data_IF_647389810294
#
_entry.id   IF_647389810294
#
_cell.length_a   1.000
_cell.length_b   1.000
_cell.length_c   1.000
_cell.angle_alpha   90.00
_cell.angle_beta   90.00
_cell.angle_gamma   90.00
#
_symmetry.space_group_name_H-M   'P 1'
#
loop_
_entity.id
_entity.type
_entity.pdbx_description
1 polymer ?
#
# COMPACT_ATOMS: atom_id res chain seq x y z
N UNK A 1 -28.69 5.57 31.34
CA UNK A 1 -30.05 5.63 30.99
C UNK A 1 -30.33 6.58 29.43
N UNK A 2 -30.98 6.80 28.72
CA UNK A 2 -31.91 5.60 28.33
C UNK A 2 -31.94 4.69 26.94
N UNK A 3 -31.48 3.45 26.64
CA UNK A 3 -30.85 2.61 25.44
C UNK A 3 -32.80 2.78 24.27
N UNK A 4 -32.74 3.03 23.45
CA UNK A 4 -34.10 3.44 22.73
C UNK A 4 -34.14 1.97 22.00
N UNK A 5 -34.73 1.19 22.32
CA UNK A 5 -35.06 -0.58 21.72
C UNK A 5 -36.29 -0.19 20.67
N UNK A 6 -35.88 -0.25 19.40
CA UNK A 6 -37.21 -0.60 18.15
C UNK A 6 -37.14 -1.75 18.46
N UNK A 7 -38.16 -2.93 18.49
CA UNK A 7 -38.04 -4.15 18.16
C UNK A 7 -39.57 -4.10 17.00
N UNK A 8 -39.08 -4.86 15.40
CA UNK A 8 -40.78 -4.59 14.80
C UNK A 8 -40.83 -6.05 15.06
N UNK A 9 -42.01 -6.43 15.49
CA UNK A 9 -42.64 -7.00 15.59
C UNK A 9 -43.21 -7.32 13.96
N UNK A 10 -43.02 -8.23 13.66
CA UNK A 10 -43.43 -9.23 12.43
C UNK A 10 -44.37 -9.44 12.74
N UNK A 11 -45.39 -9.51 11.51
CA UNK A 11 -46.04 -10.91 11.61
C UNK A 11 -45.42 -12.12 10.16
N UNK A 12 -44.60 -13.04 10.40
CA UNK A 12 -43.76 -14.41 9.58
C UNK A 12 -42.44 -13.91 8.73
N UNK A 13 -41.70 -14.27 9.42
CA UNK A 13 -40.65 -15.67 8.83
C UNK A 13 -39.45 -15.49 8.83
N UNK A 14 -38.78 -15.63 9.91
CA UNK A 14 -37.00 -16.24 9.94
C UNK A 14 -36.16 -15.10 9.38
N UNK A 15 -35.04 -15.34 10.33
CA UNK A 15 -33.59 -15.51 10.43
C UNK A 15 -32.78 -14.11 10.19
N UNK A 16 -32.17 -13.84 11.65
CA UNK A 16 -30.36 -13.35 11.99
C UNK A 16 -30.63 -11.49 11.51
N UNK A 17 -30.28 -10.89 12.93
CA UNK A 17 -30.10 -9.59 13.58
C UNK A 17 -28.27 -9.25 13.33
N UNK A 18 -28.37 -8.40 11.77
CA UNK A 18 -26.93 -7.88 11.93
C UNK A 18 -26.72 -6.35 12.58
N UNK A 19 -25.43 -6.61 13.68
CA UNK A 19 -25.46 -5.05 14.29
C UNK A 19 -24.98 -4.06 13.89
N UNK A 20 -25.22 -3.56 13.62
CA UNK A 20 -24.43 -2.09 13.02
C UNK A 20 -24.44 -1.10 14.56
N UNK A 21 -22.84 -0.85 14.39
CA UNK A 21 -22.67 0.66 15.84
C UNK A 21 -22.07 1.72 14.50
N UNK A 22 -23.39 2.52 14.15
CA UNK A 22 -22.97 3.90 13.97
C UNK A 22 -22.73 5.23 15.15
N UNK A 23 -21.26 4.85 15.02
CA UNK A 23 -20.85 6.20 15.86
C UNK A 23 -20.96 7.65 14.92
N UNK A 24 -21.92 8.44 14.45
CA UNK A 24 -21.46 9.78 13.68
C UNK A 24 -22.16 10.50 14.22
N UNK A 25 -22.32 11.53 15.42
CA UNK A 25 -24.00 12.39 15.70
C UNK A 25 -23.64 13.79 14.66
N UNK A 26 -23.11 13.40 13.31
CA UNK A 26 -23.25 14.63 12.72
C UNK A 26 -24.00 14.60 11.08
N UNK A 27 -23.77 13.07 11.02
CA UNK A 27 -24.99 13.06 10.12
C UNK A 27 -26.55 12.45 10.27
N UNK A 28 -27.40 12.69 11.47
CA UNK A 28 -28.47 12.86 11.57
C UNK A 28 -28.75 14.27 11.70
N UNK A 29 -28.66 15.06 11.82
CA UNK A 29 -28.75 16.85 11.97
C UNK A 29 -28.56 17.34 10.16
N UNK A 30 -27.67 17.01 9.39
CA UNK A 30 -27.41 17.16 8.11
C UNK A 30 -28.67 16.81 7.26
N UNK A 31 -28.47 15.37 7.15
CA UNK A 31 -29.55 14.46 7.20
C UNK A 31 -31.32 15.13 7.55
N UNK A 32 -31.34 15.47 8.32
CA UNK A 32 -32.72 15.81 8.93
C UNK A 32 -32.80 17.71 8.13
N UNK A 33 -32.09 18.03 7.97
CA UNK A 33 -31.89 19.44 7.46
C UNK A 33 -32.10 19.50 6.28
N UNK A 34 -31.61 18.58 5.46
CA UNK A 34 -31.74 18.76 4.32
C UNK A 34 -33.12 18.36 3.99
N UNK A 35 -33.66 17.14 4.46
CA UNK A 35 -35.25 16.62 4.20
C UNK A 35 -36.15 17.64 4.63
N UNK A 36 -35.91 18.51 5.64
CA UNK A 36 -36.91 19.47 5.80
C UNK A 36 -37.02 20.48 4.71
N UNK A 37 -35.60 21.37 4.06
CA UNK A 37 -35.48 22.00 3.53
C UNK A 37 -36.21 21.56 2.18
N UNK A 38 -35.81 20.44 1.64
CA UNK A 38 -36.40 19.71 0.04
C UNK A 38 -38.11 19.44 0.44
N UNK A 39 -38.47 19.09 1.42
CA UNK A 39 -40.26 18.97 1.80
C UNK A 39 -40.61 20.34 1.63
N UNK A 40 -40.01 21.47 2.42
CA UNK A 40 -40.82 22.68 2.16
C UNK A 40 -40.69 23.32 0.25
N UNK A 41 -39.47 22.60 -0.44
CA UNK A 41 -39.75 23.16 -1.60
C UNK A 41 -40.38 22.50 -3.12
N UNK A 42 -40.27 20.93 -2.84
CA UNK A 42 -41.34 20.20 -2.94
C UNK A 42 -42.88 21.01 -3.30
N UNK A 43 -43.50 20.83 -1.94
CA UNK A 43 -44.39 21.35 -1.50
C UNK A 43 -44.99 22.83 -2.63
N UNK A 44 -43.79 23.75 -2.53
CA UNK A 44 -44.35 25.39 -3.22
C UNK A 44 -44.38 25.18 -4.66
N UNK A 45 -43.34 23.81 -5.47
CA UNK A 45 -43.79 23.74 -6.44
C UNK A 45 -45.35 23.01 -6.90
N UNK A 46 -45.51 22.21 -6.48
CA UNK A 46 -47.07 21.05 -6.44
C UNK A 46 -47.96 22.30 -6.39
N UNK A 47 -47.79 23.33 -5.46
CA UNK A 47 -48.57 24.56 -5.64
C UNK A 47 -49.05 25.18 -6.58
N UNK A 48 -48.07 25.15 -7.97
CA UNK A 48 -47.81 25.92 -8.87
C UNK A 48 -48.54 25.41 -10.08
N UNK A 49 -48.32 24.04 -9.66
CA UNK A 49 -49.02 23.25 -10.76
C UNK A 49 -50.63 22.52 -10.76
N UNK A 50 -51.66 22.67 -9.95
CA UNK A 50 -52.32 22.17 -9.57
C UNK A 50 -53.66 22.79 -9.27
N UNK A 51 -53.38 24.24 -8.73
CA UNK A 51 -54.48 24.93 -8.43
C UNK A 51 -54.88 24.43 -6.96
N UNK A 52 -54.45 23.54 -6.51
CA UNK A 52 -54.56 23.16 -5.09
C UNK A 52 -54.94 24.06 -3.80
N UNK A 53 -55.69 24.16 -2.89
CA UNK A 53 -55.32 24.99 -1.72
C UNK A 53 -54.96 24.08 -0.62
N UNK A 54 -54.10 25.37 0.15
CA UNK A 54 -52.80 24.51 0.94
C UNK A 54 -53.63 23.41 2.39
N UNK A 55 -54.44 22.88 1.88
CA UNK A 55 -54.74 21.83 3.07
C UNK A 55 -55.12 20.07 3.08
N UNK A 56 -54.76 20.28 1.11
CA UNK A 56 -55.37 18.62 1.29
C UNK A 56 -53.67 17.22 1.58
N UNK A 57 -54.05 16.96 2.43
CA UNK A 57 -53.39 16.15 3.27
C UNK A 57 -53.42 14.99 2.27
N UNK A 58 -54.33 14.74 1.58
CA UNK A 58 -54.08 13.39 0.24
C UNK A 58 -53.10 14.13 -0.69
N UNK A 59 -53.15 14.94 -1.37
CA UNK A 59 -51.41 15.28 -2.29
C UNK A 59 -50.42 14.93 -1.59
N UNK A 60 -50.44 15.31 -0.41
CA UNK A 60 -48.95 14.80 0.01
C UNK A 60 -48.71 13.84 0.49
N UNK A 61 -49.75 12.89 0.97
CA UNK A 61 -49.90 11.28 1.18
C UNK A 61 -49.82 10.58 -0.32
N UNK A 62 -50.40 10.92 -1.31
CA UNK A 62 -50.23 10.43 -2.42
C UNK A 62 -49.01 10.94 -3.11
N UNK A 63 -48.19 11.90 -2.98
CA UNK A 63 -46.51 12.45 -3.56
C UNK A 63 -45.65 11.40 -3.16
N UNK A 64 -46.28 10.96 -1.26
CA UNK A 64 -45.20 10.59 -0.52
C UNK A 64 -45.42 8.42 -1.10
N UNK A 65 -46.85 8.34 -1.53
CA UNK A 65 -46.99 7.12 -1.54
C UNK A 65 -46.26 6.67 -3.33
N UNK A 66 -46.30 7.62 -3.59
CA UNK A 66 -45.87 7.56 -5.58
C UNK A 66 -44.18 7.56 -5.16
N UNK A 67 -43.63 8.15 -4.52
CA UNK A 67 -42.13 8.38 -4.59
C UNK A 67 -41.45 7.01 -3.78
N UNK A 68 -42.28 6.67 -2.67
CA UNK A 68 -42.14 5.51 -2.14
C UNK A 68 -42.46 3.95 -2.32
N UNK A 69 -43.32 3.99 -3.37
CA UNK A 69 -43.94 2.73 -4.23
C UNK A 69 -43.32 2.71 -5.47
N UNK A 70 -43.83 3.75 -6.10
CA UNK A 70 -43.44 3.55 -8.07
C UNK A 70 -42.10 3.17 -8.34
N UNK A 71 -41.27 4.47 -7.77
CA UNK A 71 -39.74 4.23 -7.85
C UNK A 71 -39.05 3.34 -7.57
N UNK A 72 -39.09 2.58 -6.26
CA UNK A 72 -38.62 1.58 -5.88
C UNK A 72 -38.83 0.41 -6.38
N UNK A 73 -40.39 0.08 -6.62
CA UNK A 73 -40.88 -0.85 -7.82
C UNK A 73 -40.05 -1.16 -9.54
N UNK A 74 -39.72 0.23 -9.50
CA UNK A 74 -39.13 0.50 -11.23
C UNK A 74 -38.01 -0.39 -10.86
N UNK A 75 -37.25 0.17 -9.81
CA UNK A 75 -35.67 -0.26 -9.38
C UNK A 75 -35.54 -1.84 -8.99
N UNK A 76 -35.97 -2.31 -8.56
CA UNK A 76 -36.84 -3.46 -8.70
C UNK A 76 -36.39 -4.70 -10.06
N UNK A 77 -38.03 -3.63 -10.29
CA UNK A 77 -37.86 -4.58 -12.25
C UNK A 77 -36.44 -4.56 -13.09
N UNK A 78 -36.01 -3.32 -13.13
CA UNK A 78 -34.67 -2.93 -14.16
C UNK A 78 -33.61 -4.28 -13.44
N UNK A 79 -33.47 -4.27 -11.76
CA UNK A 79 -32.37 -4.88 -11.62
C UNK A 79 -33.00 -6.61 -11.73
N UNK A 80 -33.55 -6.67 -11.80
CA UNK A 80 -34.07 -8.35 -12.30
C UNK A 80 -34.10 -8.35 -14.02
N UNK A 81 -34.70 -7.26 -14.95
CA UNK A 81 -33.98 -7.37 -15.83
C UNK A 81 -32.58 -7.36 -16.42
N UNK A 82 -31.65 -7.13 -15.87
CA UNK A 82 -30.32 -6.70 -15.86
C UNK A 82 -29.57 -7.84 -15.27
N UNK A 83 -30.21 -8.38 -14.57
CA UNK A 83 -29.82 -9.93 -13.73
C UNK A 83 -28.80 -9.11 -12.68
N UNK A 84 -28.98 -7.98 -11.89
CA UNK A 84 -28.06 -7.35 -11.16
C UNK A 84 -27.83 -8.89 -10.03
N UNK A 85 -26.51 -8.61 -9.48
CA UNK A 85 -26.38 -9.54 -8.26
C UNK A 85 -27.30 -8.73 -6.69
N UNK A 86 -27.51 -9.39 -6.20
CA UNK A 86 -28.25 -8.90 -4.70
C UNK A 86 -27.48 -7.53 -3.89
N UNK A 87 -25.92 -7.23 -3.81
CA UNK A 87 -25.96 -6.09 -3.43
C UNK A 87 -26.41 -4.94 -4.48
N UNK A 88 -26.02 -5.04 -5.67
CA UNK A 88 -26.15 -3.99 -6.48
C UNK A 88 -27.65 -3.42 -6.98
N UNK A 89 -28.50 -4.99 -6.70
CA UNK A 89 -30.13 -4.37 -6.59
C UNK A 89 -30.57 -3.85 -5.02
N UNK A 90 -30.12 -4.14 -4.31
CA UNK A 90 -30.18 -2.72 -2.87
C UNK A 90 -29.95 -1.48 -3.09
N UNK A 91 -28.44 -1.36 -3.65
CA UNK A 91 -28.35 -0.60 -3.98
C UNK A 91 -28.58 0.51 -4.84
N UNK A 92 -29.47 0.32 -6.14
CA UNK A 92 -30.23 0.65 -7.26
C UNK A 92 -31.80 0.77 -6.75
N UNK A 93 -32.44 0.30 -5.96
CA UNK A 93 -33.20 0.46 -5.30
C UNK A 93 -33.40 1.71 -4.03
N UNK A 94 -32.60 1.90 -3.08
CA UNK A 94 -32.49 2.45 -2.18
C UNK A 94 -32.31 3.74 -3.02
N UNK A 95 -31.50 4.06 -4.24
CA UNK A 95 -30.94 5.30 -4.99
C UNK A 95 -32.39 5.57 -5.67
N UNK A 96 -33.12 4.68 -5.71
CA UNK A 96 -34.89 5.34 -6.75
C UNK A 96 -35.61 5.93 -6.05
N UNK A 97 -35.35 5.38 -4.51
CA UNK A 97 -36.11 6.16 -3.46
C UNK A 97 -35.71 7.65 -2.71
N UNK A 98 -34.35 8.21 -3.74
CA UNK A 98 -33.93 9.09 -3.63
C UNK A 98 -34.93 10.44 -3.99
N UNK A 99 -35.21 11.77 -3.59
CA UNK A 99 -36.32 12.49 -4.45
C UNK A 99 -35.15 13.17 -5.29
N UNK A 100 -35.33 13.64 -6.88
CA UNK A 100 -34.33 15.01 -7.62
C UNK A 100 -33.94 16.07 -7.00
N UNK A 101 -32.71 16.31 -6.38
CA UNK A 101 -32.18 17.59 -5.99
C UNK A 101 -32.46 18.57 -7.44
N UNK A 102 -32.66 19.77 -6.92
CA UNK A 102 -33.07 21.45 -8.15
C UNK A 102 -31.75 21.15 -9.24
N UNK A 103 -31.61 20.83 -10.06
CA UNK A 103 -31.20 21.47 -11.09
C UNK A 103 -32.43 21.86 -12.25
N UNK A 104 -32.28 23.35 -12.56
CA UNK A 104 -33.28 23.85 -13.64
C UNK A 104 -34.27 23.68 -13.33
N UNK A 105 -35.24 25.19 -13.80
CA UNK A 105 -36.16 25.84 -14.16
C UNK A 105 -35.91 25.63 -15.63
N UNK A 106 -37.15 25.49 -16.04
CA UNK A 106 -37.63 25.47 -17.75
C UNK A 106 -37.64 23.87 -18.78
N UNK A 107 -38.52 23.29 -18.88
CA UNK A 107 -38.98 22.36 -19.73
C UNK A 107 -38.97 20.98 -19.23
N UNK A 108 -40.28 21.04 -19.05
CA UNK A 108 -40.75 19.18 -18.66
C UNK A 108 -40.23 18.30 -19.16
N UNK A 109 -38.88 17.99 -20.32
CA UNK A 109 -38.10 16.82 -21.12
C UNK A 109 -36.70 16.56 -20.72
N UNK A 110 -36.35 17.38 -19.31
CA UNK A 110 -35.02 16.83 -19.15
C UNK A 110 -34.72 16.08 -17.76
N UNK A 111 -35.85 15.73 -17.51
CA UNK A 111 -35.31 14.28 -16.51
C UNK A 111 -35.12 12.89 -16.71
N UNK A 112 -35.39 12.56 -18.24
CA UNK A 112 -34.85 11.46 -18.93
C UNK A 112 -33.43 11.67 -18.93
N UNK A 113 -33.24 13.24 -19.51
CA UNK A 113 -31.83 13.29 -19.86
C UNK A 113 -30.87 13.56 -18.63
N UNK A 114 -31.44 13.82 -17.55
CA UNK A 114 -30.37 13.85 -16.44
C UNK A 114 -30.10 12.43 -15.83
N UNK A 115 -31.22 11.94 -16.10
CA UNK A 115 -30.95 10.25 -15.06
C UNK A 115 -30.25 9.32 -16.69
N UNK A 116 -30.05 9.85 -17.94
CA UNK A 116 -29.40 8.76 -18.88
C UNK A 116 -28.19 10.00 -18.97
N UNK A 117 -27.75 10.73 -18.17
CA UNK A 117 -26.59 11.56 -18.15
C UNK A 117 -25.76 10.77 -17.01
N UNK A 118 -26.57 11.39 -15.82
CA UNK A 118 -25.57 9.61 -13.96
C UNK A 118 -26.12 8.37 -14.71
N UNK A 119 -26.90 8.07 -15.19
CA UNK A 119 -26.28 6.55 -16.15
C UNK A 119 -25.06 6.49 -16.90
N UNK A 120 -24.95 7.35 -17.97
CA UNK A 120 -24.08 7.30 -18.93
C UNK A 120 -23.02 7.70 -18.07
N UNK A 121 -22.64 8.50 -16.87
CA UNK A 121 -21.61 8.74 -16.22
C UNK A 121 -21.56 8.10 -15.65
N UNK A 122 -22.53 7.36 -14.76
CA UNK A 122 -21.70 5.72 -14.00
C UNK A 122 -21.41 4.55 -14.67
N UNK A 123 -21.79 4.86 -16.27
CA UNK A 123 -21.23 3.79 -17.25
C UNK A 123 -19.87 4.13 -18.11
N UNK A 124 -20.11 5.36 -18.17
CA UNK A 124 -18.49 6.22 -18.09
C UNK A 124 -17.54 6.17 -16.94
N UNK A 125 -17.96 6.09 -16.27
CA UNK A 125 -17.33 5.65 -14.78
C UNK A 125 -17.41 4.42 -14.45
N UNK A 126 -17.61 3.43 -14.63
CA UNK A 126 -17.63 2.12 -14.85
C UNK A 126 -17.17 1.30 -15.69
N UNK A 127 -16.77 2.56 -16.65
CA UNK A 127 -16.35 1.68 -18.06
C UNK A 127 -15.49 2.32 -18.43
N UNK A 128 -14.57 3.53 -17.37
CA UNK A 128 -13.48 4.29 -17.11
C UNK A 128 -12.14 3.30 -16.13
N UNK A 129 -12.97 2.38 -15.63
CA UNK A 129 -11.99 1.01 -15.03
C UNK A 129 -11.26 0.42 -16.96
N UNK A 130 -10.54 0.61 -16.55
CA UNK A 130 -9.95 0.03 -18.38
C UNK A 130 -10.18 -1.87 -17.83
N UNK A 131 -11.38 -1.77 -18.86
CA UNK A 131 -11.35 -3.66 -18.83
C UNK A 131 -9.69 -4.24 -19.20
N UNK A 132 -9.33 -4.35 -18.24
CA UNK A 132 -7.91 -5.49 -18.42
C UNK A 132 -8.68 -6.30 -19.20
N UNK A 133 -9.14 -6.57 -20.17
CA UNK A 133 -8.85 -8.05 -20.66
C UNK A 133 -8.40 -9.62 -19.60
N UNK A 134 -9.63 -10.29 -19.17
CA UNK A 134 -8.98 -11.85 -18.40
C UNK A 134 -7.91 -11.99 -19.00
N UNK A 135 -7.19 -12.22 -18.60
CA UNK A 135 -5.55 -12.50 -19.23
C UNK A 135 -5.78 -13.94 -19.98
N UNK A 136 -6.20 -13.88 -21.34
CA UNK A 136 -5.91 -14.94 -22.20
C UNK A 136 -4.76 -15.35 -22.00
N UNK A 137 -4.81 -16.80 -21.90
CA UNK A 137 -3.51 -17.46 -21.55
C UNK A 137 -2.43 -17.35 -23.20
N UNK A 138 -2.03 -16.03 -23.56
CA UNK A 138 -1.20 -15.72 -24.54
C UNK A 138 0.28 -15.48 -24.18
N UNK A 139 1.35 -15.91 -24.78
CA UNK A 139 2.78 -15.56 -24.67
C UNK A 139 2.85 -14.31 -24.94
N UNK A 140 2.52 -13.35 -24.54
CA UNK A 140 2.36 -11.64 -24.38
C UNK A 140 3.89 -11.11 -24.08
N UNK A 141 4.69 -10.98 -24.38
CA UNK A 141 5.47 -9.97 -23.95
C UNK A 141 4.87 -8.95 -23.16
N UNK A 142 5.47 -9.06 -21.54
CA UNK A 142 4.93 -8.48 -20.47
C UNK A 142 5.32 -7.13 -20.68
N UNK A 143 4.58 -6.12 -20.32
CA UNK A 143 4.65 -4.02 -20.35
C UNK A 143 6.00 -4.25 -19.36
N UNK A 144 6.74 -3.47 -20.39
CA UNK A 144 7.72 -3.22 -19.83
C UNK A 144 8.21 -1.98 -18.77
N UNK A 145 8.99 -2.25 -18.19
CA UNK A 145 8.88 -0.67 -16.73
C UNK A 145 9.32 0.39 -17.68
N UNK A 146 8.61 1.26 -16.75
CA UNK A 146 8.93 2.47 -17.24
C UNK A 146 9.74 3.31 -16.23
N UNK A 147 11.41 4.00 -17.52
CA UNK A 147 12.28 4.00 -17.00
C UNK A 147 12.30 5.94 -17.34
N UNK A 148 11.58 6.45 -17.53
CA UNK A 148 11.33 8.06 -17.90
C UNK A 148 10.60 8.97 -16.73
N UNK A 149 10.32 8.08 -15.39
CA UNK A 149 10.28 8.52 -14.42
C UNK A 149 11.01 7.64 -13.27
N UNK A 150 11.23 8.35 -11.98
CA UNK A 150 11.74 7.43 -11.03
C UNK A 150 10.84 6.32 -10.64
N UNK A 151 11.53 5.12 -10.08
CA UNK A 151 10.92 4.21 -9.33
C UNK A 151 9.92 4.64 -8.28
N UNK A 152 8.61 3.98 -8.60
CA UNK A 152 7.92 3.46 -6.94
C UNK A 152 8.19 2.14 -6.58
N UNK A 153 9.11 2.24 -4.89
CA UNK A 153 9.73 0.42 -4.65
C UNK A 153 8.57 0.95 -3.64
N UNK A 154 7.94 -0.31 -3.35
CA UNK A 154 7.23 -0.51 -2.70
C UNK A 154 8.05 -1.14 -1.16
N UNK A 155 8.41 -0.59 -0.38
CA UNK A 155 9.14 -0.88 0.98
C UNK A 155 8.48 -2.30 1.73
N UNK A 156 8.81 -3.25 1.36
CA UNK A 156 8.36 -4.61 2.55
C UNK A 156 6.99 -5.17 1.57
N UNK A 157 7.23 -4.52 0.57
CA UNK A 157 5.28 -4.63 -0.55
C UNK A 157 4.78 -3.64 0.33
N UNK A 158 2.68 -3.52 0.36
CA UNK A 158 2.21 -2.86 0.71
C UNK A 158 1.79 -2.63 2.20
N UNK A 159 3.08 -3.03 2.93
CA UNK A 159 3.23 -3.09 4.36
C UNK A 159 2.28 -1.98 5.63
N UNK A 160 1.40 -0.76 4.66
CA UNK A 160 0.82 -0.35 5.32
C UNK A 160 -0.86 -0.48 5.58
N UNK A 161 -0.92 -1.83 5.07
CA UNK A 161 -2.12 -2.67 4.52
C UNK A 161 -2.47 -3.90 5.32
N UNK A 162 -1.30 -4.42 4.68
CA UNK A 162 -0.99 -6.46 4.86
C UNK A 162 0.42 -6.08 5.88
N UNK A 163 0.45 -7.03 6.87
CA UNK A 163 1.94 -7.63 7.45
C UNK A 163 2.57 -7.90 6.56
N UNK A 164 4.13 -6.96 6.83
CA UNK A 164 5.30 -6.23 5.91
C UNK A 164 5.76 -8.05 5.30
N UNK A 165 6.49 -8.02 4.74
CA UNK A 165 7.47 -8.89 4.00
C UNK A 165 6.59 -10.54 3.75
N UNK A 166 5.11 -10.38 3.08
CA UNK A 166 4.50 -11.39 2.53
C UNK A 166 4.28 -11.35 1.56
N UNK A 167 3.52 -12.71 1.28
CA UNK A 167 3.11 -12.99 -0.26
C UNK A 167 1.57 -12.18 -0.83
N UNK A 168 1.12 -11.59 0.04
CA UNK A 168 -0.35 -11.04 -0.11
C UNK A 168 0.50 -9.44 -0.31
N UNK A 169 1.30 -9.07 0.78
CA UNK A 169 1.78 -7.65 0.80
C UNK A 169 2.64 -6.87 -0.56
N UNK A 170 3.19 -7.62 -1.00
CA UNK A 170 3.97 -7.95 -2.78
C UNK A 170 3.02 -8.06 -3.81
N UNK A 171 1.75 -9.28 -3.61
CA UNK A 171 0.89 -8.93 -4.72
C UNK A 171 0.09 -8.11 -5.00
N UNK A 172 -0.13 -7.33 -3.55
CA UNK A 172 -1.08 -6.09 -3.50
C UNK A 172 -0.43 -5.11 -4.33
N UNK A 173 0.93 -4.39 -3.68
CA UNK A 173 2.03 -3.75 -4.08
C UNK A 173 2.12 -3.48 -5.43
N UNK A 174 2.00 -4.99 -6.19
CA UNK A 174 2.23 -5.15 -7.80
C UNK A 174 0.96 -4.94 -8.45
N UNK A 175 -0.69 -5.08 -7.44
CA UNK A 175 -1.97 -3.86 -8.33
C UNK A 175 -1.78 -2.56 -8.23
N UNK A 176 -1.16 -2.37 -6.84
CA UNK A 176 -1.30 -0.57 -6.78
C UNK A 176 -0.24 0.06 -8.31
N UNK A 177 0.90 -0.88 -8.54
CA UNK A 177 1.14 -0.04 -9.88
C UNK A 177 2.88 0.37 -9.24
N UNK A 178 3.51 -0.83 -8.15
CA UNK A 178 5.04 -0.53 -8.04
C UNK A 178 5.79 -0.77 -8.91
N UNK A 179 7.02 -0.33 -8.73
CA UNK A 179 7.70 -0.33 -10.55
C UNK A 179 8.95 -1.78 -9.89
N UNK A 180 9.11 -1.75 -8.31
CA UNK A 180 9.91 -2.59 -7.39
C UNK A 180 9.52 -2.93 -6.12
N UNK A 181 9.25 -4.37 -6.05
CA UNK A 181 8.73 -4.37 -4.86
C UNK A 181 10.38 -4.92 -3.84
N UNK A 182 10.10 -4.25 -2.40
CA UNK A 182 11.62 -4.29 -1.98
C UNK A 182 11.64 -5.61 -0.70
N UNK A 183 11.87 -6.17 -0.25
CA UNK A 183 12.33 -7.75 0.91
C UNK A 183 14.08 -7.65 0.93
N UNK A 184 13.77 -7.75 2.76
CA UNK A 184 14.56 -7.73 3.60
C UNK A 184 14.99 -9.28 3.87
N UNK A 185 16.37 -9.45 3.46
CA UNK A 185 17.08 -11.01 3.24
C UNK A 185 17.69 -11.62 4.68
N UNK A 186 17.19 -12.19 5.48
CA UNK A 186 18.19 -13.12 6.29
C UNK A 186 17.93 -14.50 6.16
N UNK A 187 18.61 -15.38 6.79
CA UNK A 187 18.69 -16.76 7.01
C UNK A 187 18.84 -17.79 8.01
N UNK A 188 17.63 -18.49 7.37
CA UNK A 188 17.40 -19.63 8.63
C UNK A 188 18.56 -20.73 9.01
N UNK A 189 18.35 -21.34 10.35
CA UNK A 189 19.33 -22.04 10.74
C UNK A 189 20.04 -22.97 9.74
N UNK A 190 19.17 -23.73 8.61
CA UNK A 190 19.19 -24.59 7.49
C UNK A 190 19.35 -24.27 6.33
N UNK A 191 20.12 -22.83 6.31
CA UNK A 191 21.04 -22.41 5.19
C UNK A 191 20.04 -21.84 3.86
N UNK A 192 18.35 -21.33 4.55
CA UNK A 192 17.37 -21.12 4.07
C UNK A 192 17.38 -19.44 3.38
N UNK A 193 17.57 -18.45 2.13
CA UNK A 193 16.91 -17.30 2.40
C UNK A 193 15.82 -17.37 2.66
N UNK A 194 15.65 -16.04 3.73
CA UNK A 194 14.20 -15.82 4.41
C UNK A 194 14.20 -14.34 3.84
N UNK A 195 13.02 -14.32 3.82
CA UNK A 195 12.46 -12.48 3.50
C UNK A 195 11.71 -12.00 4.86
N UNK A 196 12.84 -11.44 5.64
CA UNK A 196 12.26 -10.71 6.77
C UNK A 196 12.99 -9.56 7.53
N UNK A 197 12.53 -8.28 7.72
CA UNK A 197 13.22 -7.41 8.16
C UNK A 197 14.00 -7.48 9.97
N UNK A 198 13.83 -8.15 10.59
CA UNK A 198 14.02 -8.04 11.85
C UNK A 198 15.11 -9.30 12.34
N UNK A 199 15.98 -9.45 12.94
CA UNK A 199 16.85 -10.54 12.90
C UNK A 199 16.08 -11.28 13.85
N UNK A 200 15.43 -10.65 15.05
CA UNK A 200 14.38 -11.66 15.91
C UNK A 200 12.94 -11.29 15.26
N UNK A 201 12.21 -12.61 16.29
CA UNK A 201 10.92 -13.01 15.38
C UNK A 201 9.77 -12.19 16.44
N UNK A 202 9.96 -11.79 17.81
CA UNK A 202 9.15 -11.50 18.19
C UNK A 202 7.92 -10.52 18.16
N UNK A 203 8.10 -9.24 17.22
CA UNK A 203 7.26 -8.38 17.03
C UNK A 203 6.32 -8.67 15.54
N UNK A 204 7.16 -9.18 14.88
CA UNK A 204 6.33 -9.22 13.54
C UNK A 204 5.90 -10.68 13.33
N UNK A 205 5.70 -11.78 14.45
CA UNK A 205 5.23 -13.17 14.07
C UNK A 205 4.27 -13.11 15.42
N UNK A 206 3.91 -14.52 15.22
CA UNK A 206 3.20 -15.31 16.08
C UNK A 206 4.10 -16.25 17.11
N UNK A 207 5.68 -16.11 16.80
CA UNK A 207 6.30 -16.89 17.73
C UNK A 207 6.55 -16.90 19.06
N UNK A 208 5.99 -15.97 19.87
CA UNK A 208 5.70 -15.76 21.33
C UNK A 208 4.76 -16.58 21.67
N UNK A 209 3.48 -17.01 21.01
CA UNK A 209 2.34 -17.70 20.93
C UNK A 209 2.81 -19.41 21.31
N UNK A 210 3.80 -19.54 20.75
CA UNK A 210 4.04 -20.98 20.19
C UNK A 210 5.04 -21.61 21.41
N UNK A 211 4.40 -22.02 22.16
CA UNK A 211 5.29 -22.65 23.98
C UNK A 211 6.36 -23.54 23.34
N UNK A 212 6.35 -24.35 22.39
CA UNK A 212 7.66 -25.24 22.13
C UNK A 212 9.12 -24.55 21.55
N UNK A 213 8.62 -22.91 21.79
CA UNK A 213 9.73 -22.29 21.27
C UNK A 213 10.46 -21.56 22.57
N UNK A 214 9.39 -21.33 23.67
CA UNK A 214 9.83 -20.40 24.23
C UNK A 214 11.61 -20.47 25.23
N UNK A 215 11.68 -21.70 25.53
CA UNK A 215 12.84 -21.91 25.67
C UNK A 215 14.13 -21.55 24.76
N UNK A 216 13.64 -21.24 23.69
CA UNK A 216 14.96 -21.37 22.47
C UNK A 216 15.12 -19.34 22.55
N UNK A 217 14.70 -18.68 23.50
CA UNK A 217 15.39 -16.61 23.73
C UNK A 217 16.47 -16.83 24.13
N UNK A 218 17.36 -16.19 23.27
CA UNK A 218 19.07 -15.99 23.29
C UNK A 218 19.70 -14.75 23.07
N UNK A 219 20.62 -14.30 23.88
CA UNK A 219 20.93 -12.72 23.87
C UNK A 219 22.59 -12.93 22.68
N UNK A 220 22.39 -12.05 21.60
CA UNK A 220 23.85 -11.98 21.06
C UNK A 220 23.53 -10.72 20.77
N UNK A 221 25.00 -9.92 20.55
CA UNK A 221 25.16 -8.69 20.05
C UNK A 221 25.15 -8.65 18.57
N UNK A 222 23.88 -7.92 18.24
CA UNK A 222 23.88 -7.07 17.23
C UNK A 222 24.16 -5.48 16.95
N UNK A 223 24.69 -5.41 16.05
CA UNK A 223 25.37 -4.21 15.51
C UNK A 223 25.83 -2.84 16.87
N UNK A 224 26.90 -4.00 17.66
CA UNK A 224 27.16 -3.72 18.70
C UNK A 224 26.52 -2.95 20.11
N UNK A 225 25.64 -3.56 20.05
CA UNK A 225 24.31 -3.22 21.16
C UNK A 225 23.72 -5.30 21.65
N UNK A 226 23.75 -5.51 22.52
CA UNK A 226 23.00 -6.71 23.13
C UNK A 226 21.48 -6.76 22.50
N UNK A 227 20.97 -8.09 21.90
CA UNK A 227 19.56 -7.60 21.68
C UNK A 227 19.13 -8.84 22.18
N UNK A 228 17.77 -8.94 22.74
CA UNK A 228 17.23 -10.95 23.28
C UNK A 228 15.97 -10.98 23.20
N UNK A 229 16.02 -12.18 22.02
CA UNK A 229 15.01 -12.59 21.38
C UNK A 229 14.79 -13.90 20.93
N UNK A 230 14.03 -14.20 20.06
CA UNK A 230 13.92 -15.31 19.27
C UNK A 230 14.83 -14.84 17.34
N UNK A 231 15.77 -15.52 17.33
CA UNK A 231 16.64 -15.29 16.10
C UNK A 231 16.01 -16.44 15.06
N UNK A 232 15.70 -15.49 13.94
CA UNK A 232 15.90 -15.85 12.86
C UNK A 232 16.45 -17.18 12.32
N UNK A 233 17.91 -17.11 13.02
CA UNK A 233 18.87 -18.14 12.43
C UNK A 233 19.45 -18.98 12.95
N UNK A 234 18.60 -18.94 14.17
CA UNK A 234 18.47 -20.41 15.17
C UNK A 234 16.88 -21.51 14.70
N UNK A 235 16.34 -21.04 13.40
CA UNK A 235 15.17 -21.49 13.16
C UNK A 235 15.37 -22.25 12.10
N UNK A 236 14.95 -23.57 11.84
CA UNK A 236 14.97 -24.47 10.26
C UNK A 236 13.64 -23.67 9.67
N UNK A 237 13.61 -23.41 8.62
CA UNK A 237 12.81 -23.41 7.40
C UNK A 237 11.62 -23.54 7.95
N UNK A 238 11.56 -25.22 8.26
CA UNK A 238 10.23 -25.73 8.44
C UNK A 238 9.82 -25.15 9.72
N UNK A 239 10.20 -24.93 10.95
CA UNK A 239 9.57 -24.24 11.92
C UNK A 239 9.42 -23.25 11.36
N UNK A 240 10.03 -22.32 10.31
CA UNK A 240 10.19 -21.05 10.23
C UNK A 240 8.18 -20.63 9.66
N UNK A 241 8.19 -21.97 8.68
CA UNK A 241 7.19 -21.87 8.10
C UNK A 241 5.79 -21.97 8.94
N UNK A 242 5.68 -22.65 9.84
CA UNK A 242 5.17 -22.74 10.73
C UNK A 242 4.17 -21.55 11.36
N UNK A 243 4.80 -20.55 11.74
CA UNK A 243 4.96 -18.99 11.95
C UNK A 243 3.91 -18.58 11.25
N UNK A 244 3.15 -17.53 11.39
CA UNK A 244 2.64 -16.39 11.10
C UNK A 244 2.88 -14.73 11.25
N UNK A 245 2.85 -14.29 10.33
CA UNK A 245 3.05 -12.84 10.35
C UNK A 245 2.01 -11.91 10.68
N UNK A 246 2.39 -10.53 11.80
CA UNK A 246 1.47 -10.08 12.34
C UNK A 246 1.90 -8.67 11.95
N UNK A 247 1.36 -7.18 11.66
CA UNK A 247 1.24 -6.30 12.04
C UNK A 247 2.18 -5.67 12.64
N UNK A 248 3.25 -4.87 12.13
CA UNK A 248 4.63 -4.44 12.93
C UNK A 248 3.49 -2.99 14.09
N UNK A 249 2.75 -2.37 12.80
CA UNK A 249 2.53 -1.48 13.93
C UNK A 249 1.10 -1.15 13.99
N UNK A 250 0.57 -1.34 16.08
CA UNK A 250 -0.18 -0.91 16.31
C UNK A 250 -1.53 -0.40 15.87
N UNK A 251 -1.30 1.18 15.27
CA UNK A 251 -1.95 1.96 14.53
C UNK A 251 -2.63 1.44 13.06
N UNK A 252 -1.99 0.21 12.34
CA UNK A 252 -2.45 0.16 11.36
C UNK A 252 -3.22 -1.26 11.63
N UNK A 253 -4.11 -1.51 10.54
CA UNK A 253 -5.11 -2.73 10.59
C UNK A 253 -4.47 -3.54 11.06
N UNK A 254 -4.97 -4.47 11.82
CA UNK A 254 -4.48 -5.38 12.62
C UNK A 254 -5.28 -7.31 12.05
N UNK A 255 -6.53 -6.88 11.29
CA UNK A 255 -7.17 -7.80 10.62
C UNK A 255 -6.50 -9.27 9.95
N UNK A 256 -5.08 -9.04 9.70
CA UNK A 256 -4.37 -9.80 8.85
C UNK A 256 -3.24 -10.28 9.61
N UNK A 257 -3.18 -10.27 11.09
CA UNK A 257 -2.49 -10.88 11.83
C UNK A 257 -2.75 -12.57 11.77
N UNK A 258 -1.88 -13.18 11.45
CA UNK A 258 -1.97 -14.48 11.92
C UNK A 258 -1.92 -15.11 10.59
N UNK A 259 -2.37 -14.27 9.41
CA UNK A 259 -3.34 -15.06 8.07
C UNK A 259 -2.03 -16.11 7.44
N UNK A 260 -0.57 -15.11 7.46
CA UNK A 260 -0.14 -15.31 6.43
C UNK A 260 1.18 -15.76 6.63
N UNK A 261 1.89 -16.84 5.88
CA UNK A 261 3.34 -17.28 6.06
C UNK A 261 4.58 -16.52 5.89
N UNK A 262 5.60 -16.35 6.73
CA UNK A 262 6.43 -16.02 6.19
C UNK A 262 6.94 -16.50 4.79
N UNK A 263 7.51 -16.11 3.64
CA UNK A 263 7.82 -16.79 2.67
C UNK A 263 9.30 -16.39 2.45
N UNK A 264 10.00 -17.36 1.79
CA UNK A 264 11.69 -17.48 1.53
C UNK A 264 11.96 -16.50 0.34
N UNK A 265 13.35 -16.41 0.28
CA UNK A 265 13.90 -15.41 -0.70
C UNK A 265 13.27 -15.89 -2.75
N UNK A 266 13.48 -17.27 -2.61
CA UNK A 266 12.80 -17.79 -3.78
C UNK A 266 11.33 -17.86 -4.32
N UNK A 267 10.27 -17.89 -3.00
CA UNK A 267 9.06 -17.65 -3.53
C UNK A 267 8.92 -16.25 -3.97
N UNK A 268 9.53 -15.05 -2.96
CA UNK A 268 9.49 -13.78 -3.20
C UNK A 268 9.61 -13.88 -5.05
N UNK A 269 11.14 -14.12 -5.31
CA UNK A 269 11.46 -14.08 -6.75
C UNK A 269 9.87 -14.13 -7.47
N UNK A 270 9.78 -15.70 -7.57
CA UNK A 270 8.62 -16.30 -7.97
C UNK A 270 7.38 -15.20 -8.08
N UNK A 271 7.16 -14.08 -6.92
CA UNK A 271 6.01 -13.46 -6.94
C UNK A 271 6.50 -12.50 -8.20
N UNK A 272 7.58 -11.72 -8.06
CA UNK A 272 7.90 -11.25 -8.96
C UNK A 272 7.98 -11.33 -10.64
N UNK A 273 8.82 -12.83 -10.87
CA UNK A 273 8.96 -13.77 -12.00
C UNK A 273 7.15 -13.95 -12.73
N UNK A 274 6.34 -13.93 -11.80
CA UNK A 274 5.23 -14.42 -12.37
C UNK A 274 4.13 -13.30 -12.48
N UNK A 275 4.46 -12.05 -11.85
CA UNK A 275 3.65 -10.73 -12.34
C UNK A 275 3.09 -10.05 -13.94
N UNK A 276 1.86 -9.91 -13.89
CA UNK A 276 1.27 -9.72 -15.14
C UNK A 276 1.94 -8.80 -15.68
N UNK A 277 2.99 -8.10 -15.46
CA UNK A 277 3.84 -6.80 -15.99
C UNK A 277 5.45 -6.97 -15.52
N UNK A 278 6.28 -6.56 -15.89
CA UNK A 278 7.69 -6.22 -15.91
C UNK A 278 7.44 -5.43 -14.37
N UNK A 279 8.09 -5.99 -13.00
CA UNK A 279 8.34 -5.90 -11.84
C UNK A 279 9.78 -6.53 -11.54
N UNK A 280 10.07 -5.10 -11.44
CA UNK A 280 11.48 -5.03 -10.88
C UNK A 280 11.33 -5.92 -9.36
N UNK A 281 12.81 -6.18 -8.54
CA UNK A 281 13.29 -6.40 -7.14
C UNK A 281 14.46 -6.39 -6.84
N UNK A 282 14.04 -5.81 -5.72
CA UNK A 282 15.40 -4.80 -4.64
C UNK A 282 15.31 -5.39 -3.42
N UNK A 283 15.88 -6.49 -3.41
CA UNK A 283 16.46 -7.46 -2.33
C UNK A 283 17.75 -6.46 -1.51
N UNK A 284 17.51 -6.47 -0.03
CA UNK A 284 18.37 -5.55 1.06
C UNK A 284 19.28 -7.58 1.63
N UNK A 285 20.79 -7.51 1.16
CA UNK A 285 21.39 -8.21 2.36
C UNK A 285 21.55 -7.92 3.68
N UNK A 286 20.76 -8.23 4.57
CA UNK A 286 20.39 -7.86 6.09
C UNK A 286 21.37 -7.90 7.01
N UNK A 287 22.21 -7.26 7.58
CA UNK A 287 23.08 -7.78 8.69
C UNK A 287 23.94 -8.70 8.16
N UNK A 288 25.10 -8.84 7.20
CA UNK A 288 25.56 -9.66 6.83
C UNK A 288 26.63 -10.40 7.53
N UNK A 289 27.39 -9.51 8.59
CA UNK A 289 28.36 -10.03 9.17
C UNK A 289 27.90 -10.74 10.60
N UNK A 290 26.44 -10.92 10.85
CA UNK A 290 25.73 -11.56 12.03
C UNK A 290 24.83 -12.84 11.53
N UNK A 291 24.38 -12.63 10.27
CA UNK A 291 24.38 -13.97 9.60
C UNK A 291 25.60 -14.61 9.21
N UNK A 292 26.88 -14.43 8.70
CA UNK A 292 28.15 -15.33 8.27
C UNK A 292 28.52 -15.77 9.72
N UNK A 293 28.29 -14.98 10.93
CA UNK A 293 28.70 -15.82 12.19
C UNK A 293 28.03 -16.93 12.50
N UNK A 294 26.66 -16.60 12.16
CA UNK A 294 25.92 -18.01 12.98
C UNK A 294 25.45 -18.81 11.90
N UNK A 295 25.38 -19.04 10.53
CA UNK A 295 24.96 -20.05 9.26
C UNK A 295 26.58 -19.75 8.73
N UNK A 296 26.47 -20.85 8.48
CA UNK A 296 27.97 -21.57 7.18
C UNK A 296 27.66 -22.25 6.74
N UNK A 297 28.08 -22.05 5.10
CA UNK A 297 27.81 -22.83 3.89
C UNK A 297 29.18 -23.58 3.77
N UNK A 298 29.29 -24.60 3.03
CA UNK A 298 30.05 -25.55 2.35
C UNK A 298 31.24 -24.81 1.84
N UNK A 299 32.40 -24.86 1.74
CA UNK A 299 33.57 -24.56 1.01
C UNK A 299 33.89 -22.74 1.15
N UNK A 300 33.41 -22.51 2.46
CA UNK A 300 33.76 -21.27 2.86
C UNK A 300 33.39 -19.95 2.17
N UNK A 301 31.58 -20.93 1.62
CA UNK A 301 31.40 -19.59 0.88
C UNK A 301 30.39 -18.91 2.18
N UNK A 302 30.35 -17.24 1.78
CA UNK A 302 29.31 -16.59 2.77
C UNK A 302 28.50 -16.31 2.44
N UNK A 303 27.54 -15.76 3.51
CA UNK A 303 25.65 -15.33 3.36
C UNK A 303 25.66 -14.89 1.64
N UNK A 304 26.55 -13.44 1.62
CA UNK A 304 26.35 -13.03 0.18
C UNK A 304 26.42 -13.79 -0.97
N UNK A 305 27.57 -15.50 -1.10
CA UNK A 305 27.57 -15.82 -2.19
C UNK A 305 26.37 -16.79 -2.27
N UNK A 306 25.48 -16.84 -1.28
CA UNK A 306 24.21 -17.43 -1.65
C UNK A 306 23.36 -16.90 -2.29
N UNK A 307 23.40 -15.83 -1.54
CA UNK A 307 22.38 -14.56 -2.32
C UNK A 307 22.31 -14.31 -3.59
N UNK A 308 23.41 -13.95 -4.37
CA UNK A 308 24.05 -14.34 -5.61
C UNK A 308 23.57 -15.38 -6.77
N UNK A 309 24.11 -16.68 -5.85
CA UNK A 309 23.85 -17.44 -6.48
C UNK A 309 22.41 -17.67 -7.13
N UNK A 310 21.85 -17.16 -5.88
CA UNK A 310 19.50 -17.30 -5.90
C UNK A 310 19.89 -16.46 -6.98
N UNK A 311 20.51 -15.49 -7.20
CA UNK A 311 19.70 -14.08 -8.36
C UNK A 311 20.20 -14.75 -9.88
N UNK A 312 20.96 -15.43 -9.71
CA UNK A 312 21.72 -15.77 -10.82
C UNK A 312 20.57 -17.35 -11.42
N UNK A 313 20.44 -18.37 -10.57
CA UNK A 313 19.66 -19.24 -10.41
C UNK A 313 18.61 -18.89 -11.10
N UNK A 314 17.68 -17.31 -11.13
CA UNK A 314 16.21 -17.42 -11.65
C UNK A 314 16.55 -15.94 -12.58
N UNK A 315 17.78 -16.52 -12.94
CA UNK A 315 18.14 -15.29 -14.26
C UNK A 315 18.12 -13.58 -14.29
N UNK A 316 18.36 -13.39 -13.17
CA UNK A 316 18.97 -11.81 -12.35
C UNK A 316 20.23 -11.42 -13.32
N UNK A 317 20.25 -10.71 -13.78
CA UNK A 317 21.95 -10.37 -14.37
C UNK A 317 21.71 -8.60 -15.09
N UNK A 318 22.70 -8.82 -15.66
CA UNK A 318 22.66 -7.27 -16.63
C UNK A 318 22.95 -5.67 -15.77
N UNK A 319 23.96 -5.14 -16.04
CA UNK A 319 24.32 -3.74 -15.80
C UNK A 319 23.11 -3.06 -15.80
N UNK A 320 22.90 -1.81 -14.61
CA UNK A 320 21.66 -0.98 -14.98
C UNK A 320 21.37 -0.77 -16.45
N UNK A 321 20.30 -0.60 -16.54
CA UNK A 321 19.37 0.07 -18.10
C UNK A 321 20.28 -0.69 -19.14
N UNK A 322 21.04 -1.78 -18.56
CA UNK A 322 21.41 -2.91 -19.78
C UNK A 322 19.89 -3.49 -20.33
N UNK A 323 19.78 -3.69 -21.74
CA UNK A 323 19.16 -4.87 -22.39
C UNK A 323 18.37 -6.32 -21.25
N UNK A 324 19.56 -6.46 -20.62
CA UNK A 324 19.25 -7.61 -19.95
C UNK A 324 18.40 -7.40 -18.32
N UNK A 325 19.21 -6.42 -17.63
CA UNK A 325 18.50 -6.15 -16.99
C UNK A 325 17.14 -5.12 -16.91
N UNK A 326 16.84 -4.54 -18.07
CA UNK A 326 15.44 -4.20 -18.54
C UNK A 326 14.61 -5.26 -18.92
N UNK A 327 15.21 -6.25 -18.67
CA UNK A 327 13.68 -8.08 -18.86
C UNK A 327 13.41 -8.22 -17.83
N UNK A 328 14.34 -8.22 -16.32
CA UNK A 328 14.08 -8.76 -15.14
C UNK A 328 15.45 -7.99 -14.36
N UNK A 329 14.48 -6.59 -14.05
CA UNK A 329 15.08 -5.79 -12.96
C UNK A 329 15.14 -6.23 -11.55
N UNK A 330 16.54 -5.60 -11.33
CA UNK A 330 16.71 -5.50 -9.90
C UNK A 330 18.14 -4.87 -9.21
N UNK A 331 17.91 -4.32 -8.28
CA UNK A 331 18.60 -3.48 -7.83
C UNK A 331 19.08 -4.36 -6.29
N UNK A 332 20.40 -4.72 -5.55
CA UNK A 332 21.28 -4.76 -4.42
C UNK A 332 20.94 -4.12 -3.68
N UNK A 333 20.90 -4.02 -1.98
CA UNK A 333 20.99 -2.80 -1.02
C UNK A 333 21.64 -3.67 0.15
N UNK A 334 22.48 -2.73 0.74
CA UNK A 334 23.14 -3.22 1.93
C UNK A 334 23.47 -1.67 2.65
N UNK A 335 23.35 -1.93 4.22
CA UNK A 335 23.89 -1.04 4.92
C UNK A 335 25.60 -1.08 4.99
N UNK A 336 25.92 -2.47 4.57
CA UNK A 336 27.51 -3.25 4.50
C UNK A 336 28.16 -2.59 3.62
N UNK A 337 28.87 -1.99 3.47
CA UNK A 337 29.91 -1.45 2.33
C UNK A 337 30.93 -2.67 2.03
N UNK A 338 31.19 -3.57 2.92
CA UNK A 338 32.12 -4.71 3.16
C UNK A 338 31.13 -6.34 2.03
N UNK A 339 29.79 -6.31 1.95
CA UNK A 339 28.86 -6.85 1.76
C UNK A 339 28.99 -6.83 0.28
N UNK A 340 28.53 -5.49 0.06
CA UNK A 340 28.79 -4.78 -1.87
C UNK A 340 29.98 -5.02 -2.58
N UNK A 341 31.39 -4.38 -1.81
CA UNK A 341 32.23 -4.91 -2.86
C UNK A 341 32.53 -6.47 -2.24
N UNK A 342 32.47 -7.38 -1.41
CA UNK A 342 32.61 -8.36 -1.85
C UNK A 342 31.67 -9.47 -3.12
N UNK A 343 30.12 -8.35 -3.42
CA UNK A 343 29.98 -9.54 -4.34
C UNK A 343 30.10 -8.33 -5.67
N UNK A 344 30.57 -7.36 -5.56
CA UNK A 344 31.20 -6.30 -7.12
C UNK A 344 31.53 -7.27 -8.13
N UNK A 345 32.54 -8.56 -7.10
CA UNK A 345 33.18 -9.09 -9.02
C UNK A 345 32.33 -10.44 -8.74
N UNK A 346 31.06 -10.58 -8.64
CA UNK A 346 30.05 -11.56 -8.57
C UNK A 346 29.00 -11.21 -9.28
N UNK A 347 28.85 -10.17 -9.13
CA UNK A 347 27.60 -9.91 -10.17
C UNK A 347 27.60 -8.68 -11.00
N UNK A 348 26.95 -8.40 -12.40
CA UNK A 348 27.00 -6.92 -12.62
C UNK A 348 25.69 -6.17 -12.43
N UNK A 349 24.55 -6.99 -11.32
CA UNK A 349 23.64 -5.95 -11.37
C UNK A 349 23.74 -4.60 -10.53
N UNK A 350 23.11 -3.71 -10.73
CA UNK A 350 23.41 -2.70 -9.78
C UNK A 350 23.09 -2.71 -8.55
N UNK A 351 23.83 -2.18 -7.59
CA UNK A 351 23.86 -1.97 -5.87
C UNK A 351 24.04 -0.40 -5.33
N UNK A 352 23.07 -0.46 -4.47
CA UNK A 352 23.16 0.57 -3.69
C UNK A 352 23.55 0.68 -2.33
N UNK A 353 24.43 1.61 -1.79
CA UNK A 353 24.02 1.56 -0.34
C UNK A 353 23.43 2.49 0.37
N UNK A 354 23.28 1.51 1.72
CA UNK A 354 22.54 2.26 2.40
C UNK A 354 22.73 3.10 3.38
N UNK A 355 22.04 3.94 3.80
CA UNK A 355 22.73 5.51 4.81
C UNK A 355 21.88 5.50 5.83
N UNK A 356 22.12 5.53 6.80
CA UNK A 356 21.32 5.93 8.18
C UNK A 356 21.66 7.32 9.14
N UNK A 357 21.13 7.63 9.46
CA UNK A 357 21.70 8.64 10.94
C UNK A 357 22.56 8.18 11.81
N UNK A 358 23.85 7.41 11.86
CA UNK A 358 24.65 6.99 12.33
C UNK A 358 25.87 7.90 13.01
N UNK A 359 26.80 7.86 14.09
CA UNK A 359 27.85 8.45 14.12
C UNK A 359 28.95 8.64 13.14
N UNK A 360 28.65 7.69 12.50
CA UNK A 360 29.27 8.16 10.99
C UNK A 360 29.06 8.88 9.64
N UNK A 361 27.82 9.08 9.96
CA UNK A 361 27.17 9.57 9.25
C UNK A 361 27.98 10.41 8.17
N UNK A 362 28.67 11.45 8.84
CA UNK A 362 29.36 12.48 8.04
C UNK A 362 30.67 12.07 7.52
N UNK A 363 31.22 10.71 7.83
CA UNK A 363 32.20 9.63 7.08
C UNK A 363 31.74 9.05 6.06
N UNK A 364 30.80 8.66 6.05
CA UNK A 364 29.91 8.00 5.21
C UNK A 364 29.36 9.28 3.64
N UNK A 365 29.11 10.00 4.08
CA UNK A 365 28.46 10.83 3.64
C UNK A 365 29.51 12.02 2.82
N UNK A 366 30.85 11.59 3.40
CA UNK A 366 31.67 12.54 2.59
C UNK A 366 32.40 12.43 1.33
N UNK A 367 32.68 13.36 0.17
CA UNK A 367 33.72 13.56 -0.80
C UNK A 367 34.31 11.97 -1.01
N UNK A 368 35.30 12.06 -0.06
CA UNK A 368 36.31 11.09 0.02
C UNK A 368 35.66 9.72 0.29
N UNK A 369 34.27 9.73 0.66
CA UNK A 369 33.61 7.88 0.49
C UNK A 369 32.46 8.19 -0.81
N UNK A 370 32.09 9.16 -1.50
CA UNK A 370 31.71 9.05 -2.67
C UNK A 370 32.74 8.88 -3.84
N UNK A 371 33.51 9.47 -3.49
CA UNK A 371 34.60 8.73 -4.60
C UNK A 371 34.74 7.18 -4.51
N UNK A 372 34.94 6.92 -3.22
CA UNK A 372 35.49 5.31 -3.26
C UNK A 372 34.40 4.09 -3.12
N UNK A 373 33.06 4.80 -2.82
CA UNK A 373 32.22 3.82 -3.16
C UNK A 373 31.18 3.53 -4.81
N UNK A 374 31.66 4.63 -5.48
CA UNK A 374 31.33 5.09 -6.91
C UNK A 374 32.07 3.86 -7.69
N UNK A 375 32.92 3.27 -7.88
CA UNK A 375 33.61 1.91 -7.68
C UNK A 375 32.64 0.75 -7.75
N UNK A 376 31.74 0.73 -6.59
CA UNK A 376 31.01 -0.60 -6.96
C UNK A 376 28.98 -0.64 -6.64
N UNK A 377 28.77 0.58 -6.60
CA UNK A 377 27.42 1.36 -6.05
C UNK A 377 27.20 2.18 -7.29
N UNK A 378 25.81 2.12 -7.82
CA UNK A 378 25.55 3.20 -8.80
C UNK A 378 24.66 4.14 -8.27
N UNK A 379 24.28 3.94 -6.65
CA UNK A 379 23.84 5.11 -5.87
C UNK A 379 23.34 4.88 -4.38
N UNK A 380 23.01 5.71 -3.38
CA UNK A 380 22.88 5.49 -2.35
C UNK A 380 20.99 5.81 -2.32
N UNK A 381 20.90 5.11 -0.71
CA UNK A 381 19.99 5.09 -0.54
C UNK A 381 19.62 5.13 1.09
N UNK A 382 19.63 6.53 0.98
CA UNK A 382 19.29 7.66 2.89
C UNK A 382 18.42 7.77 3.20
N UNK A 383 17.87 7.30 4.62
CA UNK A 383 17.36 7.88 5.21
C UNK A 383 16.54 9.72 4.87
N UNK A 384 15.53 9.43 4.61
CA UNK A 384 14.75 10.82 4.05
C UNK A 384 14.81 11.64 4.88
N UNK A 385 15.00 12.02 6.17
CA UNK A 385 15.47 13.16 7.49
C UNK A 385 16.84 13.60 7.24
N UNK A 386 17.86 12.27 6.48
CA UNK A 386 19.08 12.87 6.19
C UNK A 386 19.27 14.00 5.45
N UNK A 387 17.97 13.97 4.23
CA UNK A 387 18.19 14.78 2.80
C UNK A 387 17.23 16.14 3.41
N UNK A 388 16.01 16.22 3.98
CA UNK A 388 15.11 16.94 4.48
C UNK A 388 14.74 17.08 6.56
N UNK A 389 15.97 17.29 6.78
CA UNK A 389 15.52 17.34 8.39
C UNK A 389 14.23 17.71 8.83
N UNK A 390 14.32 16.90 10.13
CA UNK A 390 12.62 17.92 10.39
C UNK A 390 12.90 17.46 12.48
N UNK A 391 12.41 19.05 12.71
CA UNK A 391 12.80 19.29 14.32
C UNK A 391 11.52 19.50 14.20
N UNK A 392 10.67 19.29 15.58
CA UNK A 392 9.75 19.60 16.36
C UNK A 392 8.66 19.80 15.23
N UNK A 393 8.33 18.41 14.38
CA UNK A 393 7.41 18.46 13.26
C UNK A 393 7.26 19.58 12.35
N UNK A 394 8.38 20.42 11.93
CA UNK A 394 8.72 20.96 10.76
C UNK A 394 9.59 20.55 10.10
N UNK A 395 9.84 21.02 9.16
CA UNK A 395 10.84 20.32 7.91
C UNK A 395 11.67 22.05 8.23
N UNK A 396 13.01 21.38 8.15
CA UNK A 396 14.21 21.70 8.29
C UNK A 396 14.38 22.77 6.41
N UNK A 397 15.54 22.79 6.43
CA UNK A 397 16.59 23.63 5.11
C UNK A 397 16.69 21.76 4.68
N UNK A 398 16.89 21.74 3.36
CA UNK A 398 17.41 20.55 2.92
C UNK A 398 18.78 20.30 2.58
N UNK A 399 19.13 19.50 3.27
CA UNK A 399 20.93 19.51 3.30
C UNK A 399 21.31 18.86 1.63
N UNK A 400 22.36 19.43 1.30
CA UNK A 400 23.41 19.39 0.39
C UNK A 400 23.72 17.99 -0.45
N UNK A 401 23.12 16.65 0.03
CA UNK A 401 23.26 15.21 0.13
C UNK A 401 22.86 15.30 -1.43
N UNK A 402 21.90 15.34 -1.73
CA UNK A 402 21.04 15.25 -3.39
C UNK A 402 22.24 15.48 -4.14
N UNK A 403 22.73 16.93 -3.98
CA UNK A 403 23.35 17.51 -5.37
C UNK A 403 25.04 16.88 -5.37
N UNK A 404 25.29 16.66 -4.00
CA UNK A 404 26.68 16.02 -3.78
C UNK A 404 26.84 14.60 -4.15
N UNK A 405 25.73 14.26 -4.22
CA UNK A 405 25.58 12.12 -4.50
C UNK A 405 25.68 12.57 -5.78
N UNK A 406 24.78 13.24 -6.63
CA UNK A 406 24.68 13.67 -8.28
C UNK A 406 26.37 13.82 -8.63
N UNK A 407 26.86 14.87 -8.05
CA UNK A 407 27.85 15.38 -8.80
C UNK A 407 29.19 14.11 -8.70
N UNK A 408 28.48 13.59 -8.00
CA UNK A 408 29.46 11.58 -7.94
C UNK A 408 29.07 11.00 -8.82
N UNK A 409 27.79 11.09 -9.82
CA UNK A 409 26.99 10.10 -10.11
C UNK A 409 26.16 9.05 -9.67
N UNK A 410 25.99 9.45 -8.90
CA UNK A 410 25.34 8.52 -7.42
C UNK A 410 24.37 8.87 -7.78
N UNK A 411 23.07 7.71 -8.26
CA UNK A 411 21.80 7.79 -7.97
C UNK A 411 21.10 7.84 -6.20
N UNK A 412 20.69 8.47 -5.79
CA UNK A 412 19.42 8.80 -4.58
C UNK A 412 18.47 8.15 -4.47
N UNK A 413 18.01 6.84 -3.80
CA UNK A 413 16.64 6.16 -3.39
C UNK A 413 16.57 6.29 -1.80
N UNK A 414 15.73 7.71 -1.57
CA UNK A 414 15.79 7.56 -0.51
C UNK A 414 14.31 6.60 0.69
N UNK A 415 14.64 6.25 1.69
CA UNK A 415 13.97 5.73 2.39
C UNK A 415 12.89 6.40 3.61
N UNK A 416 12.26 6.20 4.32
CA UNK A 416 10.49 5.61 3.60
C UNK A 416 9.63 6.77 4.10
N UNK A 417 9.03 6.87 2.71
CA UNK A 417 7.74 7.87 2.89
C UNK A 417 6.50 6.88 3.00
N UNK A 418 5.93 7.40 4.06
CA UNK A 418 5.35 6.63 4.80
C UNK A 418 3.71 7.81 5.39
N UNK A 419 2.28 7.84 4.72
CA UNK A 419 1.58 8.37 4.87
C UNK A 419 0.48 8.86 6.25
N UNK A 420 0.59 8.02 6.69
CA UNK A 420 0.21 8.42 8.02
C UNK A 420 0.80 9.49 9.08
N UNK A 421 -0.36 10.07 9.73
CA UNK A 421 0.01 11.64 10.34
C UNK A 421 1.43 11.76 10.91
N UNK A 422 1.46 10.77 11.95
CA UNK A 422 2.96 10.43 13.04
C UNK A 422 3.89 10.61 11.96
N UNK A 423 4.35 10.48 10.26
CA UNK A 423 5.46 10.66 10.21
C UNK A 423 4.98 11.87 8.63
N UNK A 424 4.28 12.52 8.96
CA UNK A 424 3.48 13.56 8.26
C UNK A 424 3.66 14.95 8.85
N UNK A 425 4.33 15.71 7.94
CA UNK A 425 5.16 17.25 9.19
C UNK A 425 3.57 18.28 9.23
N UNK A 426 4.01 18.86 10.12
CA UNK A 426 3.01 20.13 10.20
C UNK A 426 3.23 21.37 9.06
N UNK A 427 2.63 21.68 8.52
CA UNK A 427 2.93 22.80 7.60
C UNK A 427 2.26 23.78 7.77
N UNK A 428 2.97 25.04 8.34
CA UNK A 428 2.50 26.03 8.87
C UNK A 428 3.23 27.63 8.63
N UNK A 429 2.75 28.81 8.38
CA UNK A 429 2.82 29.84 7.24
C UNK A 429 3.70 30.16 6.80
N UNK A 430 4.87 30.13 6.99
CA UNK A 430 6.52 30.93 7.10
C UNK A 430 7.30 30.29 5.23
N UNK A 431 6.35 28.99 5.06
CA UNK A 431 6.79 28.69 3.58
C UNK A 431 5.67 29.06 2.76
N UNK A 432 5.39 29.65 1.78
CA UNK A 432 4.22 29.65 1.00
C UNK A 432 3.65 27.91 0.79
N UNK A 433 2.35 27.68 1.28
CA UNK A 433 1.90 27.07 1.23
C UNK A 433 1.26 26.20 -0.30
N UNK A 434 2.19 26.96 -1.05
CA UNK A 434 1.95 26.56 -2.68
C UNK A 434 3.23 26.28 -2.81
N UNK A 435 4.34 26.04 -1.78
CA UNK A 435 5.85 26.11 -2.13
C UNK A 435 5.93 24.23 -1.27
N UNK A 436 4.71 23.88 -0.57
CA UNK A 436 5.20 22.75 -0.21
C UNK A 436 4.81 21.20 -1.13
N UNK A 437 3.80 21.47 -1.77
CA UNK A 437 3.90 20.17 -2.83
C UNK A 437 4.95 20.49 -3.66
N UNK A 438 5.75 21.68 -4.07
CA UNK A 438 6.61 22.05 -4.62
C UNK A 438 8.01 22.43 -4.13
N UNK A 439 8.36 22.13 -3.18
CA UNK A 439 10.05 21.30 -2.65
C UNK A 439 10.45 20.22 -2.59
N UNK A 440 9.30 19.08 -2.64
CA UNK A 440 9.11 17.87 -3.31
C UNK A 440 9.13 18.26 -4.33
N UNK A 441 7.96 18.53 -5.07
CA UNK A 441 8.47 18.59 -7.02
C UNK A 441 9.73 19.23 -7.38
N UNK A 442 10.40 19.76 -6.80
CA UNK A 442 11.41 21.19 -6.81
C UNK A 442 12.81 20.09 -6.70
N UNK A 443 12.89 19.46 -5.72
CA UNK A 443 14.54 18.65 -5.90
C UNK A 443 14.21 17.78 -6.79
N UNK A 444 15.09 17.63 -7.98
CA UNK A 444 15.26 16.71 -9.45
C UNK A 444 14.49 15.36 -9.06
N UNK A 445 13.75 14.85 -7.93
CA UNK A 445 13.01 13.44 -7.80
C UNK A 445 12.08 13.61 -9.00
N UNK A 446 12.01 12.71 -9.70
CA UNK A 446 10.80 12.62 -10.77
C UNK A 446 9.97 11.52 -9.70
N UNK A 447 8.89 11.78 -9.80
CA UNK A 447 7.53 11.54 -8.48
C UNK A 447 7.16 10.73 -8.44
N UNK A 448 6.92 10.44 -7.11
CA UNK A 448 6.07 9.58 -6.04
C UNK A 448 6.63 8.01 -5.57
N UNK A 449 6.61 7.54 -4.50
CA UNK A 449 6.56 6.84 -3.67
C UNK A 449 5.58 6.43 -2.75
N UNK A 450 4.38 5.67 -3.20
CA UNK A 450 2.95 5.35 -2.11
C UNK A 450 3.50 4.29 -1.01
#
# INVERSE_FOLDING_TARGET
MPKLVVVPFGPLGGADAAWFSIEDYNAIYVIGYAFFLDFYVYLEKYKRCSNLSQDSTHAILFGCASQYIIMPTFGFIISRLLGLSPSLSVGLILLSCCPGGTASNNNLICTCTDLIITFLLLFIGCSSRPLYPLPSHDEKTKMPLQTFRPFNVAHRGSNGELPEETAPSYLRAIEEGTDFIETDILVSKNDVLMCHHDVILDDTTDVLEHIQFADRKRTYEVEGANMTGLFIFDFTLEELKTLRAKQRFSFRDQQYNGKFPIITFEEYIQIAINAPRIVGIYPEIKNPVLMNQHVKWPKGKRFEDVFVEILKKYGYKGSYMSKEWLKQPCFIQSFAPSSLVHIHNKTDLPKIFLIDDVDTYQEITSDRYFNYIREFVIGIGPWKDTIVPVKDNYIETPTDLVDRAHAYNLQVHPYTFRNENKYMFDNSPNLDSAKIPLIWEEVNWGYWIY
#
